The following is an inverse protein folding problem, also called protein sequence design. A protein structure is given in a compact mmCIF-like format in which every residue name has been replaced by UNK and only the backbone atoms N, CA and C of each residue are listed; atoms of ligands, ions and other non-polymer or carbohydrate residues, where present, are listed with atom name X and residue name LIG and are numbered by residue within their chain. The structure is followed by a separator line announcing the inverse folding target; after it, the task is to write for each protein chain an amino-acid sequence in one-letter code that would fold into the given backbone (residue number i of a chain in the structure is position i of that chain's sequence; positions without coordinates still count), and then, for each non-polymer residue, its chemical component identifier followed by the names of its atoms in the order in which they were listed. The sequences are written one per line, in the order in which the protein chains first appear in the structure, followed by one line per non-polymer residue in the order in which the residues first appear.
data_IF_868978024650
#
_entry.id   IF_868978024650
#
_cell.length_a   1.000
_cell.length_b   1.000
_cell.length_c   1.000
_cell.angle_alpha   90.00
_cell.angle_beta   90.00
_cell.angle_gamma   90.00
#
_symmetry.space_group_name_H-M   'P 1'
#
loop_
_entity.id
_entity.type
_entity.pdbx_description
1 polymer ?
#
# COMPACT_ATOMS: atom_id res chain seq x y z
N UNK A 1 -20.02 -37.39 4.17
CA UNK A 1 -20.08 -35.65 4.35
C UNK A 1 -18.86 -35.68 3.76
N UNK A 2 -18.32 -34.73 2.34
CA UNK A 2 -17.26 -34.29 2.22
C UNK A 2 -17.86 -32.86 2.55
N UNK A 3 -16.95 -32.49 3.71
CA UNK A 3 -16.75 -31.00 4.04
C UNK A 3 -16.79 -29.72 2.95
N UNK A 4 -18.15 -29.14 2.91
CA UNK A 4 -18.13 -28.07 1.51
C UNK A 4 -17.02 -26.46 1.95
N UNK A 5 -15.79 -27.03 2.76
CA UNK A 5 -14.69 -26.23 3.27
C UNK A 5 -13.74 -25.70 1.96
N UNK A 6 -14.09 -26.28 0.84
CA UNK A 6 -12.68 -26.34 -0.25
C UNK A 6 -13.09 -25.28 -1.38
N UNK A 7 -14.14 -24.80 -1.00
CA UNK A 7 -14.52 -24.03 -2.42
C UNK A 7 -14.16 -22.11 -2.51
N UNK A 8 -14.04 -22.12 -0.76
CA UNK A 8 -14.20 -20.52 -0.24
C UNK A 8 -12.75 -19.92 -0.78
N UNK A 9 -12.11 -18.47 -0.70
CA UNK A 9 -10.90 -18.03 -0.82
C UNK A 9 -9.85 -18.24 0.39
N UNK A 10 -8.80 -18.95 0.78
CA UNK A 10 -8.24 -19.26 1.28
C UNK A 10 -7.58 -17.17 1.85
N UNK A 11 -7.74 -16.91 2.45
CA UNK A 11 -7.53 -15.16 3.06
C UNK A 11 -6.56 -15.25 4.10
N UNK A 12 -5.15 -14.58 4.31
CA UNK A 12 -4.10 -14.41 4.97
C UNK A 12 -4.00 -13.33 5.40
N UNK A 13 -3.99 -12.59 6.46
CA UNK A 13 -3.56 -11.47 6.88
C UNK A 13 -2.04 -11.25 7.59
N UNK A 14 -1.57 -10.88 7.13
CA UNK A 14 -0.40 -10.82 7.78
C UNK A 14 0.30 -9.43 8.45
N UNK A 15 0.45 -9.15 9.67
CA UNK A 15 0.58 -8.06 10.49
C UNK A 15 1.90 -8.15 10.64
N UNK A 16 3.48 -6.98 10.13
CA UNK A 16 4.48 -7.39 10.08
C UNK A 16 4.81 -5.86 10.85
N UNK A 17 5.58 -6.18 12.16
CA UNK A 17 6.15 -5.26 13.01
C UNK A 17 4.73 -4.59 13.53
N UNK A 18 5.43 -3.65 14.85
CA UNK A 18 4.81 -3.04 15.88
C UNK A 18 3.30 -2.35 15.18
N UNK A 19 3.43 -1.60 14.11
CA UNK A 19 2.22 -1.08 13.34
C UNK A 19 1.16 -2.15 12.78
N UNK A 20 1.77 -3.19 12.21
CA UNK A 20 1.18 -3.97 11.21
C UNK A 20 0.50 -5.10 12.69
N UNK A 21 1.15 -5.37 13.70
CA UNK A 21 0.15 -6.12 14.69
C UNK A 21 -0.49 -5.20 14.94
N UNK A 22 -0.80 -4.00 15.40
CA UNK A 22 -1.77 -3.17 16.12
C UNK A 22 -2.77 -3.29 15.55
N UNK A 23 -2.44 -3.14 14.09
CA UNK A 23 -4.23 -3.11 12.84
C UNK A 23 -4.21 -4.74 13.02
N UNK A 24 -3.72 -5.41 13.10
CA UNK A 24 -4.04 -7.12 13.12
C UNK A 24 -5.09 -7.51 14.48
N UNK A 25 -4.47 -6.60 15.30
CA UNK A 25 -5.24 -7.03 16.75
C UNK A 25 -6.76 -6.18 16.54
N UNK A 26 -6.30 -5.16 15.83
CA UNK A 26 -7.49 -4.41 15.85
C UNK A 26 -8.66 -4.97 14.71
N UNK A 27 -8.21 -5.81 14.19
CA UNK A 27 -9.34 -6.77 12.84
C UNK A 27 -9.40 -7.85 14.17
N UNK A 28 -8.77 -8.30 14.68
CA UNK A 28 -9.83 -9.21 15.59
C UNK A 28 -10.58 -8.97 16.73
N UNK A 29 -10.35 -7.29 17.51
CA UNK A 29 -11.06 -7.06 18.52
C UNK A 29 -12.57 -6.25 17.68
N UNK A 30 -12.49 -6.02 16.41
CA UNK A 30 -13.66 -5.65 15.22
C UNK A 30 -14.29 -7.03 14.87
N UNK A 31 -13.52 -8.36 15.35
CA UNK A 31 -14.34 -9.43 15.22
C UNK A 31 -14.69 -10.03 13.46
N UNK A 32 -13.50 -9.11 12.70
CA UNK A 32 -12.86 -10.06 11.55
C UNK A 32 -13.18 -11.45 11.00
N UNK A 33 -13.70 -11.69 10.38
CA UNK A 33 -13.96 -13.12 10.14
C UNK A 33 -13.63 -13.48 8.48
N UNK A 34 -13.93 -14.90 8.37
CA UNK A 34 -13.24 -15.53 7.12
C UNK A 34 -11.93 -15.22 6.43
N UNK A 35 -10.83 -14.69 7.45
CA UNK A 35 -9.24 -14.87 7.39
C UNK A 35 -8.44 -15.36 8.45
N UNK A 36 -7.35 -15.90 8.35
CA UNK A 36 -6.07 -16.12 8.85
C UNK A 36 -5.47 -15.19 9.29
N UNK A 37 -5.23 -14.98 10.81
CA UNK A 37 -4.40 -13.62 11.29
C UNK A 37 -2.99 -14.46 11.60
N UNK A 38 -1.60 -13.75 10.68
CA UNK A 38 -0.43 -14.21 11.06
C UNK A 38 0.05 -12.71 11.41
N UNK A 39 1.00 -12.74 12.60
CA UNK A 39 1.92 -11.77 12.91
C UNK A 39 3.09 -12.19 12.88
N UNK A 40 3.91 -10.96 12.51
CA UNK A 40 5.89 -11.48 12.34
C UNK A 40 5.76 -10.39 12.64
N UNK A 41 7.36 -10.15 14.32
CA UNK A 41 8.12 -9.42 14.78
C UNK A 41 9.46 -9.97 14.91
N UNK A 42 10.31 -9.20 14.65
CA UNK A 42 11.33 -9.33 15.78
C UNK A 42 11.60 -8.88 17.02
N UNK A 43 10.72 -8.46 17.64
CA UNK A 43 10.46 -8.00 19.27
C UNK A 43 9.56 -8.95 19.64
N UNK A 44 10.06 -10.17 20.71
CA UNK A 44 9.28 -11.19 21.36
C UNK A 44 7.89 -10.53 22.21
N UNK A 45 8.80 -9.70 22.83
CA UNK A 45 7.98 -8.91 23.79
C UNK A 45 6.55 -8.34 23.19
N UNK A 46 6.64 -7.33 21.77
CA UNK A 46 5.50 -6.96 21.44
C UNK A 46 4.73 -8.52 20.38
N UNK A 47 5.48 -8.97 20.53
CA UNK A 47 4.59 -10.55 19.68
C UNK A 47 4.01 -11.78 20.32
N UNK A 48 4.03 -11.21 22.08
CA UNK A 48 3.45 -12.12 22.83
C UNK A 48 2.16 -11.46 22.82
N UNK A 49 1.93 -10.18 23.08
CA UNK A 49 0.97 -9.51 23.37
C UNK A 49 -0.05 -9.49 23.04
N UNK A 50 0.32 -10.32 21.46
CA UNK A 50 -0.60 -10.26 19.96
C UNK A 50 -1.80 -11.19 20.36
N UNK A 51 -3.14 -11.40 20.30
CA UNK A 51 -4.12 -12.40 20.12
C UNK A 51 -4.53 -13.23 18.65
N UNK A 52 -3.47 -12.41 17.55
CA UNK A 52 -3.18 -13.57 17.10
C UNK A 52 -2.81 -15.00 17.16
N UNK A 53 -3.24 -15.97 16.35
CA UNK A 53 -3.52 -17.36 16.50
C UNK A 53 -1.92 -17.78 16.23
N UNK A 54 -1.41 -16.90 14.94
CA UNK A 54 -0.22 -17.48 14.12
C UNK A 54 0.75 -16.35 14.48
N UNK A 55 2.02 -16.82 15.30
CA UNK A 55 2.88 -16.10 15.64
C UNK A 55 4.12 -16.28 15.34
N UNK A 56 5.35 -15.36 14.70
CA UNK A 56 6.30 -15.82 14.31
C UNK A 56 7.18 -14.62 14.70
N UNK A 57 8.43 -15.06 15.01
CA UNK A 57 9.55 -14.60 15.47
C UNK A 57 10.51 -14.58 14.56
N UNK A 58 10.89 -13.29 13.73
CA UNK A 58 11.71 -13.02 12.52
C UNK A 58 13.32 -13.12 13.03
N UNK A 59 14.27 -13.41 12.51
CA UNK A 59 15.37 -12.83 13.19
C UNK A 59 15.83 -13.32 14.35
N UNK A 60 15.56 -14.39 15.10
CA UNK A 60 15.91 -14.45 16.10
C UNK A 60 16.86 -14.44 16.91
N UNK A 61 18.12 -14.94 15.58
CA UNK A 61 19.75 -14.99 16.01
C UNK A 61 20.41 -13.74 15.67
N UNK A 62 20.14 -12.76 15.04
CA UNK A 62 19.96 -11.41 14.81
C UNK A 62 20.03 -10.44 15.65
N UNK A 63 18.54 -10.50 15.86
CA UNK A 63 17.75 -9.82 17.19
C UNK A 63 18.29 -10.17 18.73
N UNK A 64 18.13 -11.37 18.79
CA UNK A 64 18.14 -11.93 20.49
C UNK A 64 16.27 -11.59 20.68
N UNK A 65 16.09 -11.14 19.57
CA UNK A 65 14.19 -10.88 20.36
C UNK A 65 14.25 -9.40 20.24
N UNK A 66 15.23 -8.47 20.52
CA UNK A 66 15.22 -7.22 20.92
C UNK A 66 14.42 -5.94 20.03
N UNK A 67 13.79 -6.65 18.91
CA UNK A 67 13.46 -5.43 17.84
C UNK A 67 14.80 -4.83 16.75
N UNK A 68 13.98 -4.66 15.77
CA UNK A 68 15.36 -3.97 14.53
C UNK A 68 16.08 -2.67 14.84
N UNK A 69 15.82 -2.15 15.99
CA UNK A 69 15.97 -1.22 16.36
C UNK A 69 15.89 0.21 15.53
N UNK A 70 14.80 0.26 14.63
CA UNK A 70 14.45 1.26 13.55
C UNK A 70 15.18 0.90 12.48
N UNK A 71 16.18 0.23 12.10
CA UNK A 71 16.94 0.23 10.88
C UNK A 71 16.45 -1.32 10.59
N UNK A 72 15.81 -0.33 8.87
CA UNK A 72 14.85 -1.80 8.31
C UNK A 72 16.16 -2.42 7.47
N UNK A 73 17.35 -2.09 7.31
CA UNK A 73 18.11 -3.63 6.98
C UNK A 73 18.31 -4.88 8.02
N UNK A 74 18.05 -4.25 9.15
CA UNK A 74 17.98 -5.51 9.77
C UNK A 74 16.63 -6.18 10.20
N UNK A 75 15.15 -5.47 10.06
CA UNK A 75 14.36 -5.92 9.17
C UNK A 75 14.31 -7.12 7.93
N UNK A 76 14.88 -6.62 6.90
CA UNK A 76 15.03 -7.21 5.55
C UNK A 76 16.15 -8.72 6.17
N UNK A 77 17.25 -8.41 6.59
CA UNK A 77 17.69 -9.65 7.35
C UNK A 77 17.07 -10.43 8.22
N UNK A 78 16.56 -10.32 9.23
CA UNK A 78 15.64 -10.77 10.28
C UNK A 78 14.46 -12.03 9.32
N UNK A 79 14.29 -10.93 8.12
CA UNK A 79 13.00 -12.05 7.17
C UNK A 79 13.18 -13.05 6.49
N UNK A 80 15.04 -12.11 5.83
CA UNK A 80 15.69 -13.42 5.24
C UNK A 80 16.47 -14.56 5.58
N UNK A 81 16.54 -14.68 7.31
CA UNK A 81 17.21 -15.74 7.91
C UNK A 81 15.77 -16.37 8.32
N UNK A 82 14.28 -16.23 7.86
CA UNK A 82 12.95 -16.53 8.74
C UNK A 82 12.44 -16.87 7.51
N UNK A 83 12.90 -17.06 6.23
CA UNK A 83 12.62 -17.32 4.95
C UNK A 83 11.69 -19.00 4.80
N UNK A 84 12.32 -19.63 5.57
CA UNK A 84 11.42 -21.13 5.40
C UNK A 84 10.41 -21.24 6.47
N UNK A 85 10.35 -20.41 7.22
CA UNK A 85 9.30 -20.57 8.08
C UNK A 85 7.98 -19.44 7.70
N UNK A 86 8.32 -18.27 7.36
CA UNK A 86 7.52 -17.39 6.36
C UNK A 86 6.79 -18.44 5.42
N UNK A 87 7.34 -19.00 4.40
CA UNK A 87 6.88 -19.30 3.35
C UNK A 87 6.23 -20.72 3.53
N UNK A 88 6.28 -21.33 4.70
CA UNK A 88 5.48 -22.10 5.33
C UNK A 88 4.13 -21.93 5.71
N UNK A 89 3.93 -20.79 6.58
CA UNK A 89 2.83 -20.04 7.03
C UNK A 89 1.90 -19.14 5.82
N UNK A 90 2.68 -18.88 4.72
CA UNK A 90 2.08 -17.92 3.73
C UNK A 90 1.32 -19.51 2.54
N UNK A 91 2.05 -20.53 2.25
CA UNK A 91 1.64 -21.75 1.92
C UNK A 91 -0.09 -21.93 1.75
N UNK A 92 -0.70 -21.73 0.41
CA UNK A 92 -1.96 -22.68 0.03
C UNK A 92 -2.97 -21.03 0.36
N UNK A 93 -2.22 -19.61 0.63
CA UNK A 93 -3.19 -18.82 0.41
C UNK A 93 -3.60 -18.40 -0.63
N UNK A 94 -4.71 -17.93 -1.14
CA UNK A 94 -5.11 -17.62 -2.68
C UNK A 94 -4.83 -16.03 -2.39
N UNK A 95 -4.87 -15.34 -1.13
CA UNK A 95 -4.84 -14.03 -1.11
C UNK A 95 -4.26 -13.56 0.11
N UNK A 96 -3.03 -12.70 0.18
CA UNK A 96 -2.70 -12.55 1.33
C UNK A 96 -2.45 -10.68 1.69
N UNK A 97 -2.82 -10.35 2.41
CA UNK A 97 -3.00 -9.05 2.52
C UNK A 97 -1.95 -8.99 3.64
N UNK A 98 -1.35 -7.44 3.76
CA UNK A 98 0.82 -7.68 4.31
C UNK A 98 0.19 -6.57 5.09
N UNK A 99 -0.25 -5.94 6.29
CA UNK A 99 -0.33 -4.78 7.47
C UNK A 99 0.59 -4.51 7.38
N UNK A 100 1.51 -2.66 7.53
CA UNK A 100 2.71 -2.22 8.14
C UNK A 100 2.71 -1.18 8.64
N UNK A 101 3.46 -1.28 9.36
CA UNK A 101 3.81 0.61 9.44
C UNK A 101 5.43 0.97 9.25
N UNK A 102 5.22 2.03 7.88
CA UNK A 102 6.38 2.46 7.40
C UNK A 102 7.32 3.29 8.04
N UNK A 103 8.75 3.26 7.62
CA UNK A 103 9.43 4.41 8.77
C UNK A 103 9.90 3.80 10.15
N UNK A 104 9.41 2.51 10.73
CA UNK A 104 10.32 1.55 11.93
C UNK A 104 11.37 0.84 10.58
N UNK A 105 11.90 -0.31 11.45
CA UNK A 105 12.82 -1.22 11.29
C UNK A 105 12.52 -2.81 10.57
N UNK A 106 11.30 -3.03 11.44
CA UNK A 106 10.38 -4.30 11.17
C UNK A 106 10.17 -4.10 9.94
N UNK A 107 8.45 -3.43 9.98
CA UNK A 107 7.66 -3.29 8.92
C UNK A 107 8.60 -2.82 7.89
N UNK A 108 9.23 -2.10 7.50
CA UNK A 108 9.59 -1.58 6.27
C UNK A 108 11.01 -2.33 5.78
N UNK A 109 11.44 -3.18 6.09
CA UNK A 109 12.13 -3.99 5.58
C UNK A 109 11.80 -5.64 5.62
N UNK A 110 11.07 -6.14 6.51
CA UNK A 110 10.74 -7.19 5.98
C UNK A 110 9.69 -7.38 5.45
N UNK A 111 8.29 -7.04 5.22
CA UNK A 111 7.42 -6.32 4.35
C UNK A 111 7.54 -7.02 3.09
N UNK A 112 8.47 -6.15 2.62
CA UNK A 112 8.66 -6.32 0.65
C UNK A 112 9.44 -7.81 0.88
N UNK A 113 10.25 -8.23 1.46
CA UNK A 113 10.61 -9.45 1.59
C UNK A 113 9.54 -10.68 1.61
N UNK A 114 8.41 -10.86 2.68
CA UNK A 114 7.30 -11.06 2.80
C UNK A 114 6.07 -11.14 1.71
N UNK A 115 6.10 -9.90 0.99
CA UNK A 115 5.56 -9.69 -0.12
C UNK A 115 6.08 -10.65 -1.72
N UNK A 116 7.22 -10.53 -1.41
CA UNK A 116 7.77 -11.43 -2.99
C UNK A 116 7.93 -12.85 -2.51
N UNK A 117 7.90 -13.42 -1.11
CA UNK A 117 7.27 -14.68 -0.87
C UNK A 117 5.99 -15.09 -1.05
N UNK A 118 5.15 -14.37 -1.00
CA UNK A 118 3.86 -14.22 -1.15
C UNK A 118 3.66 -14.57 -2.35
N UNK A 119 3.86 -13.63 -3.44
CA UNK A 119 3.90 -13.01 -5.07
C UNK A 119 4.36 -14.92 -5.37
N UNK A 120 6.05 -15.47 -5.57
CA UNK A 120 6.12 -16.25 -5.56
C UNK A 120 5.36 -17.52 -5.57
N UNK A 121 4.70 -18.15 -4.75
CA UNK A 121 4.12 -18.89 -4.11
C UNK A 121 2.33 -19.23 -4.88
N UNK A 122 2.02 -17.68 -5.70
CA UNK A 122 0.99 -17.31 -6.62
C UNK A 122 0.04 -16.81 -5.92
N UNK A 123 0.06 -16.72 -4.56
CA UNK A 123 -0.97 -15.73 -4.17
C UNK A 123 -1.72 -13.94 -4.44
N UNK A 124 -2.78 -13.48 -4.88
CA UNK A 124 -2.91 -11.96 -4.65
C UNK A 124 -2.31 -11.68 -3.55
N UNK A 125 -1.30 -10.28 -3.68
CA UNK A 125 -0.70 -10.29 -2.50
C UNK A 125 -1.07 -8.62 -2.46
N UNK A 126 -1.38 -8.30 -1.98
CA UNK A 126 -1.87 -6.85 -1.44
C UNK A 126 -1.53 -6.12 0.16
N UNK A 127 -1.03 -5.19 -0.38
CA UNK A 127 0.04 -4.56 0.79
C UNK A 127 -1.18 -3.57 1.19
N UNK A 128 -1.75 -2.94 2.49
CA UNK A 128 -1.87 -1.82 3.41
C UNK A 128 -0.88 -1.14 4.36
N UNK A 129 -0.39 -0.08 3.97
CA UNK A 129 1.08 0.49 4.84
C UNK A 129 0.37 1.49 5.17
N UNK A 130 0.93 2.23 6.10
CA UNK A 130 0.51 3.78 6.70
C UNK A 130 2.16 4.18 6.87
N UNK A 131 2.37 5.64 6.17
CA UNK A 131 3.06 6.31 6.87
C UNK A 131 3.68 6.83 7.68
N UNK A 132 4.51 7.44 8.54
CA UNK A 132 4.55 7.92 9.86
C UNK A 132 3.48 9.09 9.58
N UNK A 133 3.46 10.24 10.58
CA UNK A 133 3.21 11.24 11.15
C UNK A 133 4.05 12.06 10.84
N UNK A 134 3.95 13.45 10.07
CA UNK A 134 5.40 14.15 10.16
C UNK A 134 6.13 14.81 11.74
N UNK A 135 5.13 14.77 12.73
CA UNK A 135 6.00 14.66 14.02
C UNK A 135 6.49 13.98 14.46
N UNK A 136 6.69 12.67 13.54
CA UNK A 136 7.89 11.35 13.91
C UNK A 136 9.13 11.72 13.24
N UNK A 137 8.89 12.68 12.71
CA UNK A 137 10.42 13.42 11.80
C UNK A 137 11.13 12.90 10.40
N UNK A 138 11.39 13.70 10.24
CA UNK A 138 11.77 13.70 8.42
C UNK A 138 13.16 12.05 8.27
N UNK A 139 13.64 11.38 9.24
CA UNK A 139 14.48 10.62 9.20
C UNK A 139 13.46 9.18 8.89
N UNK A 140 11.94 9.12 9.94
CA UNK A 140 11.27 8.31 9.64
C UNK A 140 10.55 8.74 8.56
N UNK A 141 10.16 9.23 7.77
CA UNK A 141 9.60 9.48 6.54
C UNK A 141 10.49 9.13 5.41
N UNK A 142 11.50 9.08 5.19
CA UNK A 142 12.78 9.00 4.56
C UNK A 142 12.72 7.31 4.39
N UNK A 143 12.75 6.56 5.30
CA UNK A 143 12.78 5.63 5.38
C UNK A 143 11.67 5.03 4.94
N UNK A 144 10.77 5.62 5.68
CA UNK A 144 8.95 5.15 4.91
C UNK A 144 9.30 5.30 3.58
N UNK A 145 9.44 6.18 2.76
CA UNK A 145 9.17 6.55 1.29
C UNK A 145 10.25 5.08 0.54
N UNK A 146 11.41 5.09 1.16
CA UNK A 146 12.09 4.10 0.15
C UNK A 146 11.30 2.57 0.31
N UNK A 147 11.15 2.43 1.68
CA UNK A 147 10.07 0.91 1.82
C UNK A 147 8.78 0.42 1.04
N UNK A 148 8.22 1.47 1.36
CA UNK A 148 7.38 1.48 0.09
C UNK A 148 7.33 1.71 -1.39
N UNK A 149 8.54 2.32 -1.64
CA UNK A 149 8.75 2.30 -3.08
C UNK A 149 9.53 0.60 -3.17
N UNK A 150 10.05 0.35 -2.47
CA UNK A 150 10.66 -1.41 -2.20
C UNK A 150 9.79 -2.09 -2.55
N UNK A 151 8.07 -2.22 -1.82
CA UNK A 151 7.19 -2.90 -1.31
C UNK A 151 6.33 -2.77 -2.10
N UNK A 152 6.01 -1.26 -3.54
CA UNK A 152 5.21 -1.39 -4.64
C UNK A 152 6.12 -2.48 -5.27
N UNK A 153 6.74 -2.57 -5.57
CA UNK A 153 7.81 -3.55 -7.00
C UNK A 153 7.13 -4.92 -6.57
N UNK A 154 6.70 -5.78 -5.22
CA UNK A 154 6.97 -6.56 -4.98
C UNK A 154 5.21 -6.81 -4.41
N UNK A 155 4.20 -6.34 -4.62
CA UNK A 155 3.22 -6.89 -4.55
C UNK A 155 1.71 -6.44 -5.71
N UNK A 156 1.32 -7.02 -5.39
CA UNK A 156 0.30 -6.80 -6.64
C UNK A 156 -1.01 -5.52 -6.51
N UNK A 157 -1.17 -4.87 -5.22
CA UNK A 157 -1.70 -3.85 -5.04
C UNK A 157 -1.07 -3.32 -3.84
N UNK A 158 -0.64 -1.86 -3.93
CA UNK A 158 0.06 -1.12 -2.53
C UNK A 158 -1.31 -0.11 -2.42
N UNK A 159 -1.82 -0.39 -1.22
CA UNK A 159 -3.01 0.98 -0.67
C UNK A 159 -1.82 1.46 0.47
N UNK A 160 -1.15 2.75 0.83
CA UNK A 160 -0.82 3.56 1.27
C UNK A 160 -1.22 4.59 1.81
N UNK A 161 -1.36 4.66 3.26
CA UNK A 161 -2.24 5.34 4.23
C UNK A 161 -1.36 6.67 4.55
N UNK A 162 -1.38 7.89 4.16
CA UNK A 162 -0.59 9.16 4.98
C UNK A 162 -1.50 9.45 6.59
N UNK A 163 -0.86 8.58 7.59
CA UNK A 163 -1.16 9.60 8.48
C UNK A 163 -1.48 10.63 8.73
N UNK A 164 -0.84 11.80 8.49
CA UNK A 164 -1.13 13.30 8.52
C UNK A 164 -2.35 13.60 7.94
N UNK A 165 -2.91 12.64 7.13
CA UNK A 165 -4.31 12.78 6.43
C UNK A 165 -5.39 12.61 7.75
N UNK A 166 -4.72 11.81 8.42
CA UNK A 166 -6.09 11.19 9.88
C UNK A 166 -6.23 12.45 10.65
N UNK A 167 -5.31 13.64 10.54
CA UNK A 167 -5.14 15.03 11.22
C UNK A 167 -6.28 15.83 10.99
N UNK A 168 -7.20 14.93 9.83
CA UNK A 168 -8.24 16.43 9.56
C UNK A 168 -9.59 15.81 9.90
N UNK A 169 -9.37 14.15 10.51
CA UNK A 169 -10.59 13.37 10.42
C UNK A 169 -10.69 13.71 12.37
N UNK A 170 -9.65 13.76 12.51
CA UNK A 170 -9.36 13.68 14.51
C UNK A 170 -9.52 14.78 15.11
N UNK A 171 -10.40 14.63 16.05
CA UNK A 171 -10.60 16.01 17.12
C UNK A 171 -9.07 17.03 17.20
N UNK A 172 -9.31 17.80 17.44
CA UNK A 172 -7.91 19.14 17.94
C UNK A 172 -7.16 18.46 18.87
N UNK A 173 -8.28 17.89 20.02
CA UNK A 173 -7.81 17.94 21.38
C UNK A 173 -7.76 15.87 21.28
N UNK A 174 -7.61 15.16 20.78
CA UNK A 174 -7.43 14.10 20.14
C UNK A 174 -5.88 13.60 21.07
N UNK A 175 -5.72 12.33 21.61
CA UNK A 175 -4.57 12.02 22.48
C UNK A 175 -3.52 11.56 21.18
N UNK A 176 -2.77 11.18 21.70
CA UNK A 176 -1.50 10.61 20.47
C UNK A 176 -1.92 9.02 20.44
N UNK A 177 -2.22 8.42 21.34
CA UNK A 177 -2.95 6.98 21.82
C UNK A 177 -4.53 7.26 20.55
N UNK A 178 -5.08 7.80 20.46
CA UNK A 178 -6.26 8.01 19.87
C UNK A 178 -5.85 8.28 18.38
N UNK A 179 -5.09 8.74 17.58
CA UNK A 179 -4.42 9.01 16.40
C UNK A 179 -3.96 8.09 15.67
N UNK A 180 -2.62 6.98 16.27
CA UNK A 180 -2.86 5.85 15.89
C UNK A 180 -3.73 4.34 16.07
N UNK A 181 -4.92 4.64 17.14
CA UNK A 181 -5.63 4.07 16.95
C UNK A 181 -6.83 4.22 15.39
N UNK A 182 -6.81 5.52 14.72
CA UNK A 182 -7.74 6.02 13.68
C UNK A 182 -6.67 5.08 12.71
N UNK A 183 -5.17 5.52 12.50
CA UNK A 183 -4.81 4.81 11.51
C UNK A 183 -4.90 3.20 11.61
N UNK A 184 -4.78 2.51 12.89
CA UNK A 184 -4.75 1.41 13.23
C UNK A 184 -6.42 0.76 12.34
N UNK A 185 -7.52 1.54 12.69
CA UNK A 185 -8.95 1.65 12.10
C UNK A 185 -9.03 1.57 10.82
N UNK A 186 -8.08 2.35 9.93
CA UNK A 186 -8.08 2.66 8.45
C UNK A 186 -7.23 1.46 7.92
N UNK A 187 -6.56 1.28 8.21
CA UNK A 187 -6.00 -0.07 8.29
C UNK A 187 -6.92 -1.30 8.10
N UNK A 188 -7.40 -1.48 9.19
CA UNK A 188 -8.57 -2.49 9.10
C UNK A 188 -9.70 -2.39 8.46
N UNK A 189 -10.32 -0.93 8.18
CA UNK A 189 -11.28 -0.77 7.14
C UNK A 189 -10.99 -0.87 5.65
N UNK A 190 -9.65 -1.18 5.52
CA UNK A 190 -8.98 -1.82 4.09
C UNK A 190 -9.14 -3.23 3.64
N UNK A 191 -8.58 -3.34 4.67
CA UNK A 191 -8.29 -5.08 4.71
C UNK A 191 -9.83 -5.65 4.85
N UNK A 192 -10.80 -5.28 5.83
CA UNK A 192 -12.07 -5.55 5.71
C UNK A 192 -13.16 -5.04 4.17
N UNK A 193 -12.79 -4.10 4.29
CA UNK A 193 -13.75 -3.74 2.78
C UNK A 193 -13.38 -5.12 1.43
N UNK A 194 -12.10 -5.33 1.19
CA UNK A 194 -12.00 -6.17 0.26
C UNK A 194 -12.04 -7.45 0.82
N UNK A 195 -12.00 -7.99 2.14
CA UNK A 195 -12.21 -9.48 2.70
C UNK A 195 -13.79 -9.93 2.55
N UNK A 196 -14.45 -8.72 3.60
CA UNK A 196 -16.00 -8.63 2.97
C UNK A 196 -16.73 -9.33 1.67
N UNK A 197 -16.07 -8.68 0.57
CA UNK A 197 -16.86 -9.46 -0.18
C UNK A 197 -16.53 -10.47 -0.91
N UNK A 198 -15.67 -11.32 -0.67
CA UNK A 198 -14.96 -12.25 -0.87
C UNK A 198 -15.90 -13.30 0.11
N UNK A 199 -15.66 -12.86 1.44
CA UNK A 199 -16.21 -14.01 2.64
C UNK A 199 -17.22 -13.75 2.89
N UNK A 200 -17.85 -12.90 2.59
CA UNK A 200 -19.30 -12.53 3.25
C UNK A 200 -20.31 -12.96 2.00
N UNK A 201 -21.28 -14.14 2.03
CA UNK A 201 -22.23 -14.00 1.11
C UNK A 201 -23.14 -12.92 1.12
N UNK A 202 -22.91 -12.19 0.09
CA UNK A 202 -23.69 -10.83 -0.70
C UNK A 202 -25.37 -11.63 -1.27
N UNK A 203 -26.03 -9.79 -1.40
CA UNK A 203 -26.99 -10.38 -2.87
C UNK A 203 -26.59 -10.47 -3.82
N UNK A 204 -24.80 -9.53 -3.86
CA UNK A 204 -24.69 -8.77 -4.91
C UNK A 204 -23.31 -9.90 -4.66
N UNK A 205 -23.00 -11.08 -4.97
CA UNK A 205 -21.32 -11.62 -4.87
C UNK A 205 -20.46 -11.28 -6.18
N UNK A 206 -19.34 -10.96 -6.00
CA UNK A 206 -18.31 -11.03 -6.51
C UNK A 206 -17.45 -11.97 -5.84
N UNK A 207 -16.86 -12.51 -7.40
CA UNK A 207 -16.34 -13.64 -7.47
C UNK A 207 -14.34 -13.58 -6.86
N UNK A 208 -13.94 -14.38 -6.69
CA UNK A 208 -12.53 -14.08 -6.12
C UNK A 208 -11.53 -13.83 -7.56
N UNK A 209 -12.18 -14.32 -8.93
CA UNK A 209 -11.87 -14.15 -9.82
C UNK A 209 -11.59 -12.03 -10.23
N UNK A 210 -12.96 -11.48 -10.35
CA UNK A 210 -13.41 -10.18 -10.17
C UNK A 210 -12.55 -9.25 -9.94
N UNK A 211 -12.23 -9.87 -8.38
CA UNK A 211 -11.26 -9.05 -7.73
C UNK A 211 -9.58 -9.46 -7.75
N UNK A 212 -9.17 -10.64 -8.37
CA UNK A 212 -7.85 -10.71 -8.84
C UNK A 212 -7.94 -10.14 -10.03
N UNK A 213 -9.03 -9.50 -10.88
CA UNK A 213 -8.70 -8.88 -12.43
C UNK A 213 -8.67 -7.46 -11.73
N UNK A 214 -9.16 -7.22 -10.98
CA UNK A 214 -8.81 -5.21 -10.62
C UNK A 214 -7.54 -4.83 -9.80
N UNK A 215 -7.01 -6.22 -8.95
CA UNK A 215 -5.73 -6.07 -7.66
C UNK A 215 -4.77 -6.85 -8.30
N UNK A 216 -4.71 -7.59 -9.51
CA UNK A 216 -3.67 -7.98 -9.90
C UNK A 216 -2.57 -7.28 -10.40
N UNK A 217 -1.11 -7.19 -10.00
CA UNK A 217 -0.17 -6.23 -10.91
C UNK A 217 -0.74 -4.42 -11.12
N UNK A 218 -1.53 -3.85 -10.51
CA UNK A 218 -2.35 -2.86 -10.17
C UNK A 218 -1.05 -1.88 -10.10
N UNK A 219 -0.08 -1.95 -8.88
CA UNK A 219 1.22 -1.09 -8.66
C UNK A 219 0.13 -0.67 -7.40
N UNK A 220 0.03 1.48 -7.44
CA UNK A 220 -0.34 1.65 -6.50
C UNK A 220 -2.27 1.96 -6.63
N UNK A 221 -2.96 1.84 -5.60
CA UNK A 221 -3.69 2.14 -5.15
C UNK A 221 -4.47 2.89 -4.01
N UNK A 222 -5.69 3.63 -3.66
CA UNK A 222 -6.57 4.74 -3.46
C UNK A 222 -7.28 3.84 -2.63
N UNK A 223 -7.86 4.31 -1.21
CA UNK A 223 -9.22 4.14 -0.56
C UNK A 223 -9.73 5.34 -0.45
N UNK A 224 -10.75 5.11 -0.64
CA UNK A 224 -11.84 6.23 0.06
C UNK A 224 -13.16 5.35 0.96
N UNK A 225 -13.41 6.10 2.08
CA UNK A 225 -14.66 5.59 3.20
C UNK A 225 -15.45 6.35 3.67
N UNK A 226 -16.42 6.33 3.50
CA UNK A 226 -17.57 7.23 3.46
C UNK A 226 -19.00 6.61 4.37
N UNK A 227 -19.03 6.39 5.86
CA UNK A 227 -20.07 6.03 6.39
C UNK A 227 -21.30 7.41 6.85
N UNK A 228 -22.75 7.22 6.51
CA UNK A 228 -23.60 8.35 6.92
C UNK A 228 -24.96 7.45 7.02
N UNK A 229 -25.45 8.51 7.63
CA UNK A 229 -27.08 7.14 8.16
C UNK A 229 -28.08 8.19 7.85
N UNK A 230 -29.61 7.59 8.18
CA UNK A 230 -31.23 8.48 8.26
C UNK A 230 -31.22 8.38 6.39
N UNK A 231 -31.85 9.74 5.89
CA UNK A 231 -32.61 9.38 4.88
C UNK A 231 -30.90 10.34 3.79
N UNK A 232 -30.89 9.35 2.39
CA UNK A 232 -29.88 10.17 1.76
C UNK A 232 -28.80 8.88 2.09
N UNK A 233 -28.80 8.19 3.12
CA UNK A 233 -27.61 7.37 3.89
C UNK A 233 -26.37 6.79 3.06
N UNK A 234 -26.56 6.09 1.92
CA UNK A 234 -26.03 5.67 0.67
C UNK A 234 -25.69 6.57 -0.04
N UNK A 235 -26.23 7.60 -0.46
CA UNK A 235 -25.76 8.91 -1.67
C UNK A 235 -24.54 9.24 -0.41
N UNK A 236 -24.61 10.16 0.70
CA UNK A 236 -24.17 10.98 1.51
C UNK A 236 -22.75 9.89 1.72
N UNK A 237 -23.06 8.42 2.06
CA UNK A 237 -22.09 7.74 2.15
C UNK A 237 -20.52 7.70 0.69
N UNK A 238 -21.56 7.60 -0.07
CA UNK A 238 -20.69 7.54 -1.91
C UNK A 238 -20.04 8.68 -1.68
N UNK A 239 -20.61 9.65 -1.46
CA UNK A 239 -19.98 11.45 -1.70
C UNK A 239 -18.96 11.45 -0.78
N UNK A 240 -19.08 10.83 0.56
CA UNK A 240 -18.24 11.06 1.71
C UNK A 240 -16.84 10.06 0.97
N UNK A 241 -16.93 8.66 0.53
CA UNK A 241 -16.05 8.02 0.02
C UNK A 241 -15.05 8.81 -1.10
N UNK A 242 -15.72 9.45 -2.09
CA UNK A 242 -15.59 9.93 -3.13
C UNK A 242 -14.81 10.84 -3.06
N UNK A 243 -14.94 12.09 -2.21
CA UNK A 243 -14.18 13.08 -1.54
C UNK A 243 -13.28 12.60 0.20
N UNK A 244 -12.91 10.95 0.13
CA UNK A 244 -12.86 11.09 1.12
C UNK A 244 -11.02 11.95 1.20
N UNK A 245 -10.31 12.04 2.68
CA UNK A 245 -8.86 12.91 2.92
C UNK A 245 -7.97 12.02 2.43
N UNK A 246 -8.20 10.27 2.79
CA UNK A 246 -7.43 9.26 2.05
C UNK A 246 -7.05 9.48 1.03
N UNK A 247 -7.68 9.80 -0.12
CA UNK A 247 -7.40 9.65 -1.35
C UNK A 247 -6.39 11.07 -1.78
N UNK A 248 -5.19 10.55 -2.06
CA UNK A 248 -4.20 11.20 -2.43
C UNK A 248 -4.70 12.80 -3.65
N UNK A 249 -5.38 11.75 -4.72
CA UNK A 249 -5.65 12.31 -5.50
C UNK A 249 -7.13 12.05 -6.05
N UNK A 250 -7.76 12.37 -6.59
CA UNK A 250 -9.19 12.32 -7.26
C UNK A 250 -9.31 10.68 -7.65
N UNK A 251 -10.10 9.91 -7.30
CA UNK A 251 -10.24 8.42 -8.06
C UNK A 251 -10.23 8.43 -9.45
N UNK A 252 -10.86 9.97 -10.28
CA UNK A 252 -10.55 10.37 -11.96
C UNK A 252 -8.58 9.59 -12.25
N UNK A 253 -8.99 8.98 -13.47
CA UNK A 253 -8.08 8.44 -13.85
C UNK A 253 -7.63 6.75 -13.02
N UNK A 254 -8.32 6.35 -12.64
CA UNK A 254 -7.94 5.22 -11.92
C UNK A 254 -8.80 4.17 -13.11
N UNK A 255 -8.50 2.70 -13.51
CA UNK A 255 -8.68 1.70 -14.52
C UNK A 255 -9.56 0.93 -13.65
N UNK A 256 -9.52 0.38 -12.56
CA UNK A 256 -10.49 -0.31 -11.61
C UNK A 256 -11.09 0.25 -10.78
N UNK A 257 -11.81 0.01 -10.12
CA UNK A 257 -12.78 0.29 -9.11
C UNK A 257 -13.26 -0.64 -8.32
N UNK A 258 -12.94 -1.01 -7.13
CA UNK A 258 -14.00 -1.64 -6.16
C UNK A 258 -14.54 -0.94 -5.33
N UNK A 259 -16.15 -1.31 -5.02
CA UNK A 259 -16.81 -0.89 -4.25
C UNK A 259 -17.80 -1.70 -3.21
N UNK A 260 -17.34 -1.59 -2.45
CA UNK A 260 -18.44 -2.37 -0.76
C UNK A 260 -19.15 -1.87 -0.36
N UNK A 261 -20.26 -1.83 -0.26
CA UNK A 261 -21.70 -1.59 0.25
C UNK A 261 -22.10 -2.32 1.19
N UNK A 262 -21.75 -1.56 2.43
CA UNK A 262 -22.15 -2.07 3.54
C UNK A 262 -23.00 -1.79 4.24
N UNK A 263 -24.57 -2.52 4.77
CA UNK A 263 -25.41 -1.84 5.24
C UNK A 263 -26.63 -2.66 5.97
N UNK A 264 -27.40 -2.50 6.56
CA UNK A 264 -28.35 -3.00 7.74
C UNK A 264 -29.08 -3.93 6.77
N UNK A 265 -30.15 -4.90 7.06
CA UNK A 265 -31.25 -5.65 6.38
C UNK A 265 -31.79 -4.67 5.43
N UNK A 266 -32.23 -3.34 5.92
CA UNK A 266 -32.68 -2.25 5.46
C UNK A 266 -32.05 -1.82 3.95
N UNK A 267 -31.18 -1.82 4.14
CA UNK A 267 -30.35 -1.34 2.62
C UNK A 267 -31.43 -2.10 1.51
N UNK A 268 -31.77 -0.85 0.69
CA UNK A 268 -32.82 -1.12 -0.69
C UNK A 268 -31.73 -1.06 -1.84
N UNK A 269 -32.62 -1.70 -2.97
CA UNK A 269 -31.70 -1.61 -4.18
C UNK A 269 -31.60 -0.33 -4.97
N UNK A 270 -32.21 0.81 -4.24
CA UNK A 270 -32.30 2.35 -5.03
C UNK A 270 -31.09 2.62 -4.68
N UNK A 271 -30.78 2.68 -2.74
CA UNK A 271 -30.19 3.44 -2.19
C UNK A 271 -28.55 2.80 -2.95
N UNK A 272 -28.48 1.29 -3.14
CA UNK A 272 -27.41 1.09 -3.92
C UNK A 272 -27.13 1.17 -5.30
N UNK A 273 -28.12 1.65 -6.19
CA UNK A 273 -28.17 2.29 -7.40
C UNK A 273 -27.46 3.93 -7.33
N UNK A 274 -28.25 4.29 -6.34
CA UNK A 274 -28.02 5.52 -6.23
C UNK A 274 -26.47 5.92 -5.96
N UNK A 275 -26.05 5.16 -4.65
CA UNK A 275 -24.90 5.14 -4.53
C UNK A 275 -23.96 4.80 -5.64
N UNK A 276 -23.78 3.65 -6.44
CA UNK A 276 -22.98 3.15 -7.33
C UNK A 276 -22.74 4.63 -8.56
N UNK A 277 -24.08 4.84 -8.66
CA UNK A 277 -23.62 5.87 -10.09
C UNK A 277 -23.12 7.36 -9.78
N UNK A 278 -23.39 7.77 -7.95
CA UNK A 278 -22.13 8.80 -7.88
C UNK A 278 -20.61 8.23 -7.46
N UNK A 279 -20.47 6.97 -7.43
CA UNK A 279 -18.94 6.37 -7.79
C UNK A 279 -18.45 6.52 -8.85
N UNK A 280 -19.78 6.14 -9.74
CA UNK A 280 -19.64 5.97 -11.56
C UNK A 280 -19.48 7.46 -11.89
N UNK A 281 -20.09 8.82 -11.85
CA UNK A 281 -20.05 9.84 -12.24
C UNK A 281 -18.55 10.56 -11.70
N UNK A 282 -18.07 10.22 -10.66
CA UNK A 282 -16.26 10.57 -10.08
C UNK A 282 -15.46 9.63 -10.50
N UNK A 283 -15.52 8.54 -11.87
CA UNK A 283 -14.87 7.86 -12.45
C UNK A 283 -14.98 8.64 -14.17
N UNK A 284 -13.91 8.37 -14.66
CA UNK A 284 -14.12 8.05 -16.52
C UNK A 284 -14.42 6.84 -16.68
N UNK A 285 -16.22 6.99 -16.49
CA UNK A 285 -17.05 5.93 -17.15
C UNK A 285 -16.81 5.27 -18.57
N UNK A 286 -16.37 5.97 -19.51
CA UNK A 286 -16.43 5.18 -20.18
C UNK A 286 -15.03 4.42 -20.67
N UNK A 287 -13.85 4.21 -19.60
CA UNK A 287 -12.45 3.82 -19.48
C UNK A 287 -12.27 2.33 -18.53
N UNK A 288 -13.07 2.56 -16.92
CA UNK A 288 -12.96 2.12 -15.66
C UNK A 288 -13.60 1.09 -15.73
N UNK A 289 -12.94 -0.17 -15.60
CA UNK A 289 -13.70 -1.12 -14.69
C UNK A 289 -13.84 -1.18 -13.30
N UNK A 290 -15.14 -1.10 -13.56
CA UNK A 290 -15.76 -0.84 -12.05
C UNK A 290 -16.42 -2.52 -11.32
N UNK A 291 -16.36 -2.88 -10.09
CA UNK A 291 -16.64 -4.25 -9.40
C UNK A 291 -17.81 -3.31 -8.48
N UNK A 292 -18.47 -4.10 -7.93
CA UNK A 292 -19.33 -3.60 -7.02
C UNK A 292 -20.05 -5.06 -6.46
N UNK A 293 -19.95 -4.80 -4.65
CA UNK A 293 -20.02 -5.70 -3.82
C UNK A 293 -21.18 -5.39 -2.77
N UNK A 294 -22.29 -6.37 -2.51
CA UNK A 294 -23.16 -5.83 -1.33
C UNK A 294 -22.65 -6.68 -0.38
N UNK A 295 -22.45 -6.15 0.82
CA UNK A 295 -22.96 -6.67 2.50
C UNK A 295 -23.49 -5.98 3.04
N UNK A 296 -24.49 -7.47 3.81
CA UNK A 296 -25.85 -6.92 4.67
C UNK A 296 -24.96 -7.53 5.91
N UNK A 297 -24.91 -6.47 6.77
CA UNK A 297 -24.36 -6.69 8.59
C UNK A 297 -25.23 -6.06 9.50
N UNK A 298 -26.21 -7.36 9.99
CA UNK A 298 -27.52 -6.89 10.80
C UNK A 298 -27.39 -6.23 11.84
N UNK A 299 -25.75 -5.58 12.74
CA UNK A 299 -25.24 -4.89 13.20
C UNK A 299 -25.25 -3.38 12.88
N UNK A 300 -25.53 -3.25 11.63
CA UNK A 300 -25.77 -1.80 11.17
C UNK A 300 -27.32 -1.39 11.32
N UNK A 301 -28.12 -0.52 12.06
CA UNK A 301 -29.02 -0.27 12.32
C UNK A 301 -28.85 1.23 11.16
N UNK A 302 -29.70 1.49 10.53
CA UNK A 302 -29.68 2.21 9.47
C UNK A 302 -28.58 3.23 9.05
N UNK A 303 -27.75 2.64 8.80
CA UNK A 303 -26.33 3.27 8.98
C UNK A 303 -25.84 2.28 7.35
N UNK A 304 -24.97 2.91 6.63
CA UNK A 304 -24.63 2.41 5.28
C UNK A 304 -23.17 2.90 5.18
N UNK A 305 -22.01 1.84 4.56
CA UNK A 305 -20.97 1.99 4.97
C UNK A 305 -20.16 2.26 3.41
N UNK A 306 -19.52 2.98 2.95
CA UNK A 306 -19.15 2.39 1.53
C UNK A 306 -17.43 2.79 1.58
N UNK A 307 -16.99 1.36 1.14
CA UNK A 307 -15.29 1.62 0.89
C UNK A 307 -15.54 1.67 -0.94
N UNK A 308 -14.32 2.83 -1.14
CA UNK A 308 -14.05 2.33 -3.03
C UNK A 308 -12.39 2.53 -3.10
N UNK A 309 -12.25 1.43 -3.79
CA UNK A 309 -11.06 0.93 -3.58
C UNK A 309 -10.44 1.32 -5.19
N UNK A 310 -9.59 2.06 -5.75
CA UNK A 310 -9.63 2.56 -7.38
C UNK A 310 -7.92 2.28 -6.92
N UNK A 311 -7.55 1.89 -8.37
CA UNK A 311 -6.24 0.98 -8.94
C UNK A 311 -5.80 1.48 -10.17
N UNK A 312 -4.81 1.49 -10.18
CA UNK A 312 -4.19 1.86 -12.00
C UNK A 312 -3.70 2.88 -12.31
N UNK A 313 -3.53 3.90 -11.40
CA UNK A 313 -3.20 5.76 -11.31
C UNK A 313 -2.07 5.28 -12.15
N UNK A 314 -0.80 4.25 -11.73
CA UNK A 314 1.21 4.72 -12.26
C UNK A 314 0.43 5.06 -13.87
N UNK A 315 -0.09 4.24 -14.82
CA UNK A 315 0.00 4.62 -16.02
C UNK A 315 -0.04 5.76 -16.34
N UNK A 316 -0.77 7.00 -16.04
CA UNK A 316 -0.77 8.65 -16.16
C UNK A 316 0.34 9.00 -16.43
N UNK A 317 1.11 8.36 -15.38
CA UNK A 317 2.44 9.09 -14.99
C UNK A 317 3.73 8.63 -16.08
N UNK A 318 3.59 7.90 -16.81
CA UNK A 318 4.78 7.42 -17.85
C UNK A 318 4.45 7.79 -19.31
N UNK A 319 2.79 8.57 -19.55
CA UNK A 319 3.18 9.27 -20.68
C UNK A 319 3.49 10.87 -20.42
N UNK A 320 4.19 11.44 -19.59
CA UNK A 320 4.72 12.44 -20.08
C UNK A 320 6.22 12.45 -19.96
N UNK A 321 7.11 11.60 -20.25
CA UNK A 321 8.02 11.89 -20.76
C UNK A 321 8.01 12.47 -22.12
N UNK A 322 8.97 13.66 -22.55
CA UNK A 322 8.69 14.28 -23.60
C UNK A 322 9.56 13.62 -24.37
N UNK A 323 9.03 12.87 -25.56
CA UNK A 323 9.62 12.15 -26.79
C UNK A 323 10.63 13.64 -27.43
N UNK A 324 11.98 13.13 -27.03
CA UNK A 324 12.79 13.60 -27.52
C UNK A 324 12.87 13.23 -29.42
N UNK A 325 12.37 13.97 -30.20
CA UNK A 325 12.33 13.94 -31.32
C UNK A 325 13.57 13.65 -31.82
N UNK A 326 14.03 12.31 -32.64
CA UNK A 326 15.17 12.10 -33.65
C UNK A 326 14.57 12.34 -34.61
N UNK A 327 15.28 13.53 -35.07
CA UNK A 327 15.23 14.05 -36.16
C UNK A 327 16.41 13.14 -37.07
N UNK A 328 15.70 12.23 -37.71
CA UNK A 328 16.05 11.69 -38.82
C UNK A 328 16.29 12.89 -40.17
N UNK A 329 17.59 13.51 -41.10
CA UNK A 329 17.81 13.89 -42.11
C UNK A 329 18.94 13.02 -42.77
N UNK A 330 18.72 12.38 -44.13
CA UNK A 330 19.22 12.27 -44.88
C UNK A 330 19.85 12.51 -46.16
N UNK A 331 21.01 12.61 -46.23
CA UNK A 331 21.53 12.65 -48.09
C UNK A 331 21.41 14.34 -48.80
N UNK A 332 22.74 14.29 -49.48
CA UNK A 332 22.87 15.00 -50.48
C UNK A 332 24.68 15.18 -50.66
N UNK A 333 25.43 14.67 -51.45
CA UNK A 333 26.74 14.61 -52.25
C UNK A 333 27.53 16.22 -52.13
N UNK A 334 28.84 15.71 -52.22
CA UNK A 334 29.58 15.28 -53.16
C UNK A 334 31.31 16.00 -53.04
N UNK A 335 32.29 14.75 -53.02
CA UNK A 335 33.47 14.63 -53.79
C UNK A 335 34.64 15.04 -52.40
N UNK A 336 35.64 14.45 -52.97
CA UNK A 336 37.21 14.53 -51.92
C UNK A 336 38.53 15.22 -52.39
N UNK A 337 39.72 14.80 -52.01
CA UNK A 337 40.24 14.49 -50.73
C UNK A 337 41.32 15.51 -49.58
N UNK A 338 41.77 13.98 -49.30
CA UNK A 338 43.39 14.31 -48.27
C UNK A 338 43.24 14.72 -47.17
N UNK A 339 44.68 14.54 -46.41
CA UNK A 339 45.00 14.48 -45.18
C UNK A 339 45.97 15.28 -44.21
N UNK A 340 45.95 15.84 -43.29
CA UNK A 340 47.24 16.71 -42.73
C UNK A 340 47.30 16.35 -41.18
N UNK A 341 48.09 15.89 -40.45
CA UNK A 341 49.23 16.10 -39.33
C UNK A 341 48.09 16.72 -37.85
N UNK A 342 49.03 15.19 -36.57
CA UNK A 342 48.55 14.89 -35.63
C UNK A 342 49.55 16.61 -35.35
N UNK A 343 49.08 17.20 -33.99
CA UNK A 343 49.86 18.23 -33.09
C UNK A 343 49.44 18.03 -31.62
N UNK A 344 50.83 17.86 -30.95
CA UNK A 344 50.66 17.45 -29.76
C UNK A 344 50.40 18.73 -28.64
N UNK A 345 50.01 18.58 -27.64
CA UNK A 345 50.22 19.26 -26.67
C UNK A 345 51.24 19.88 -25.40
N UNK A 346 51.88 21.59 -26.02
CA UNK A 346 52.63 22.13 -25.50
C UNK A 346 52.38 22.31 -23.70
N UNK A 347 53.54 21.54 -22.87
CA UNK A 347 53.02 22.11 -21.26
C UNK A 347 54.01 23.57 -21.25
N UNK A 348 53.24 24.42 -20.18
CA UNK A 348 53.19 25.59 -19.97
C UNK A 348 54.84 25.34 -18.63
N UNK A 349 55.49 26.54 -19.00
CA UNK A 349 56.68 27.04 -17.76
C UNK A 349 55.99 28.14 -17.12
N UNK A 350 56.61 27.26 -15.54
CA UNK A 350 56.38 28.55 -14.70
C UNK A 350 57.28 29.08 -14.38
N UNK A 351 58.03 29.76 -13.65
CA UNK A 351 59.13 30.38 -13.06
C UNK A 351 58.84 30.33 -11.77
N UNK A 352 60.51 29.61 -11.02
CA UNK A 352 60.76 29.66 -10.13
C UNK A 352 60.83 31.09 -8.96
N UNK A 353 59.98 31.37 -8.00
CA UNK A 353 59.54 32.86 -7.21
C UNK A 353 59.00 32.93 -5.98
N UNK A 354 57.77 32.51 -6.16
CA UNK A 354 56.77 32.74 -5.19
C UNK A 354 56.26 31.62 -4.56
N UNK A 355 56.82 30.17 -3.83
CA UNK A 355 56.44 29.71 -3.19
C UNK A 355 56.27 29.62 -1.56
N UNK A 356 55.55 30.21 -1.37
CA UNK A 356 55.24 30.53 0.67
C UNK A 356 54.16 31.25 0.84
N UNK A 357 52.93 30.97 -0.09
CA UNK A 357 51.54 31.37 0.60
C UNK A 357 50.86 30.66 0.46
N UNK A 358 49.74 29.70 1.22
CA UNK A 358 48.85 28.41 0.93
C UNK A 358 47.75 29.33 0.37
N UNK A 359 47.04 28.58 -0.69
CA UNK A 359 46.10 28.56 -1.11
C UNK A 359 44.67 29.28 -0.80
N UNK A 360 44.46 29.36 0.79
CA UNK A 360 43.02 29.56 1.46
C UNK A 360 43.29 31.17 1.23
N UNK A 361 44.58 32.00 1.28
CA UNK A 361 44.24 33.01 1.47
C UNK A 361 44.42 33.91 0.03
N UNK A 362 44.02 33.60 -0.82
CA UNK A 362 43.83 34.11 -2.52
C UNK A 362 42.41 34.29 -2.88
N UNK A 363 41.76 35.40 -1.95
CA UNK A 363 40.45 35.72 -2.55
C UNK A 363 39.49 36.52 -1.70
N UNK A 364 39.74 37.93 -1.24
CA UNK A 364 38.95 39.02 -0.69
C UNK A 364 38.47 39.84 -2.49
#
# INVERSE_FOLDING_TARGET
MGNGSDYYAKIKVIGVGGGGMNAVSRMIDAGLSGVDFVVMNTDTQVLEMSDAKSKLQIGGALTRGLGAGGNPEVGRAAAEESRPEIRRLLEGADMVFIAAGMGGGTGTGAAPVIAEMSKDLGALTVAVVTKPFGFEGPRRARTAESGVNELRERVDTLITIPNDRLLSVVEKRATLTEAFKVADDVVRQGVQGISDIITIPGMINVDFADVKTIMENQGSALMGIGTANGEQKAVHAAEMACASPLLETTIDGARGVLINITGGPDLTLTEVYDAADIVYKACDADNVNVIFGTVIDPSLQNEVRITVLATGFDSVEKSNEPVRAKAAAVVGEESAPKPAATVEPKEAFVPEGELDIPAFLRRR
#
